data_IF_529325213876
#
_entry.id   IF_529325213876
#
_cell.length_a   1.000
_cell.length_b   1.000
_cell.length_c   1.000
_cell.angle_alpha   90.00
_cell.angle_beta   90.00
_cell.angle_gamma   90.00
#
_symmetry.space_group_name_H-M   'P 1'
#
loop_
_entity.id
_entity.type
_entity.pdbx_description
1 polymer ?
#
# COMPACT_ATOMS: atom_id res chain seq x y z
N UNK A 1 57.97 -6.67 41.07
CA UNK A 1 56.36 -7.07 40.66
C UNK A 1 56.07 -5.18 40.05
N UNK A 2 55.47 -5.31 38.34
CA UNK A 2 54.50 -4.27 38.18
C UNK A 2 53.29 -4.99 37.56
N UNK A 3 52.20 -4.59 38.21
CA UNK A 3 51.13 -4.98 37.65
C UNK A 3 50.28 -4.10 36.97
N UNK A 4 50.24 -4.57 35.43
CA UNK A 4 49.09 -3.44 34.23
C UNK A 4 47.74 -3.77 34.53
N UNK A 5 47.08 -2.54 34.95
CA UNK A 5 45.86 -2.95 34.80
C UNK A 5 45.72 -2.46 33.77
N UNK A 6 45.02 -3.09 32.87
CA UNK A 6 44.32 -2.72 31.46
C UNK A 6 42.95 -2.85 31.66
N UNK A 7 42.42 -1.12 31.72
CA UNK A 7 40.89 -0.95 31.85
C UNK A 7 40.11 -1.64 30.03
N UNK A 8 39.53 -2.83 29.92
CA UNK A 8 39.25 -2.80 28.88
C UNK A 8 37.51 -2.58 28.96
N UNK A 9 37.11 -1.39 28.24
CA UNK A 9 36.14 -0.81 28.08
C UNK A 9 35.22 -1.59 26.75
N UNK A 10 34.20 -2.27 27.83
CA UNK A 10 33.24 -3.27 27.13
C UNK A 10 32.35 -2.51 26.66
N UNK A 11 32.13 -1.77 25.57
CA UNK A 11 30.97 -0.82 25.26
C UNK A 11 30.04 -1.93 24.46
N UNK A 12 28.85 -2.23 25.11
CA UNK A 12 28.06 -2.73 24.70
C UNK A 12 26.83 -2.30 23.83
N UNK A 13 27.21 -2.97 22.81
CA UNK A 13 26.44 -2.41 21.60
C UNK A 13 25.61 -3.20 21.64
N UNK A 14 24.05 -2.44 22.49
CA UNK A 14 22.87 -2.83 22.45
C UNK A 14 22.42 -2.70 20.60
N UNK A 15 22.41 -3.86 20.62
CA UNK A 15 21.52 -3.45 19.21
C UNK A 15 19.96 -3.76 19.36
N UNK A 16 19.79 -2.81 19.31
CA UNK A 16 18.24 -2.43 19.17
C UNK A 16 17.46 -2.68 17.80
N UNK A 17 17.47 -3.86 17.85
CA UNK A 17 16.55 -4.35 16.85
C UNK A 17 15.21 -3.80 16.60
N UNK A 18 15.11 -2.46 15.53
CA UNK A 18 13.94 -1.70 15.34
C UNK A 18 13.12 -3.23 14.82
N UNK A 19 11.88 -2.93 15.57
CA UNK A 19 11.04 -4.31 14.99
C UNK A 19 10.27 -3.72 14.18
N UNK A 20 10.33 -4.01 13.06
CA UNK A 20 10.09 -3.90 11.62
C UNK A 20 8.38 -4.10 11.69
N UNK A 21 8.08 -2.64 11.31
CA UNK A 21 6.47 -2.49 10.90
C UNK A 21 6.03 -2.79 10.17
N UNK A 22 4.79 -3.98 9.96
CA UNK A 22 3.95 -4.16 9.55
C UNK A 22 3.01 -3.44 8.57
N UNK A 23 4.00 -3.55 7.18
CA UNK A 23 2.95 -2.53 6.12
C UNK A 23 1.77 -3.33 5.80
N UNK A 24 0.16 -2.43 6.07
CA UNK A 24 -0.87 -3.31 5.49
C UNK A 24 -1.08 -2.62 3.89
N UNK A 25 -1.00 -3.85 2.48
CA UNK A 25 -1.30 -2.86 1.11
C UNK A 25 -2.83 -3.11 0.88
N UNK A 26 -3.21 -2.05 0.29
CA UNK A 26 -4.71 -1.82 0.03
C UNK A 26 -4.30 -1.74 -1.48
N UNK A 27 -4.82 -3.01 -2.54
CA UNK A 27 -4.69 -2.64 -3.84
C UNK A 27 -5.68 -2.16 -4.64
N UNK A 28 -6.01 -1.20 -5.51
CA UNK A 28 -7.27 -0.72 -6.50
C UNK A 28 -6.94 -0.80 -7.59
N UNK A 29 -7.61 -1.47 -8.48
CA UNK A 29 -7.14 -1.25 -9.98
C UNK A 29 -8.57 -0.65 -10.62
N UNK A 30 -8.52 0.53 -11.54
CA UNK A 30 -9.41 0.83 -11.98
C UNK A 30 -8.88 0.68 -13.83
N UNK A 31 -10.21 0.33 -14.56
CA UNK A 31 -10.07 -0.30 -15.77
C UNK A 31 -10.03 1.37 -16.64
N UNK A 32 -10.29 0.98 -17.74
CA UNK A 32 -10.47 2.10 -18.96
C UNK A 32 -12.02 2.82 -18.72
N UNK A 33 -12.84 1.72 -18.65
CA UNK A 33 -14.12 1.79 -18.68
C UNK A 33 -14.84 2.69 -16.81
N UNK A 34 -13.37 2.77 -16.42
CA UNK A 34 -14.02 3.42 -14.70
C UNK A 34 -14.55 2.62 -13.72
N UNK A 35 -14.50 1.21 -14.05
CA UNK A 35 -14.80 0.07 -12.95
C UNK A 35 -13.50 0.57 -12.18
N UNK A 36 -14.15 -0.01 -10.83
CA UNK A 36 -13.31 0.63 -9.82
C UNK A 36 -13.14 -1.08 -8.56
N UNK A 37 -11.94 -2.10 -8.68
CA UNK A 37 -12.02 -3.26 -7.76
C UNK A 37 -11.01 -2.89 -7.07
N UNK A 38 -11.33 -3.00 -5.69
CA UNK A 38 -10.82 -3.08 -4.55
C UNK A 38 -10.51 -4.58 -4.28
N UNK A 39 -9.05 -5.42 -4.15
CA UNK A 39 -8.59 -6.00 -4.36
C UNK A 39 -9.12 -6.93 -5.30
N UNK A 40 -10.64 -7.81 -4.85
CA UNK A 40 -11.09 -8.70 -5.54
C UNK A 40 -12.78 -8.11 -5.86
N UNK A 41 -12.66 -7.15 -5.31
CA UNK A 41 -14.05 -6.77 -5.16
C UNK A 41 -14.36 -5.53 -6.31
N UNK A 42 -15.68 -6.09 -6.82
CA UNK A 42 -15.85 -4.35 -8.31
C UNK A 42 -16.84 -3.97 -7.25
N UNK A 43 -16.33 -2.49 -7.42
CA UNK A 43 -17.01 -1.53 -6.39
C UNK A 43 -17.68 -0.17 -7.24
N UNK A 44 -18.64 0.78 -7.23
CA UNK A 44 -18.63 1.68 -7.09
C UNK A 44 -17.93 2.71 -6.79
N UNK A 45 -17.64 3.91 -6.98
CA UNK A 45 -17.36 5.23 -6.56
C UNK A 45 -17.90 5.66 -5.19
N UNK A 46 -19.16 5.12 -4.66
CA UNK A 46 -20.28 5.62 -3.38
C UNK A 46 -19.65 4.25 -2.70
N UNK A 47 -19.42 3.20 -2.96
CA UNK A 47 -18.97 1.98 -1.57
C UNK A 47 -17.64 2.19 -1.44
N UNK A 48 -16.63 2.57 -2.16
CA UNK A 48 -15.44 2.27 -1.88
C UNK A 48 -14.65 3.27 -0.69
N UNK A 49 -15.12 4.04 -0.43
CA UNK A 49 -15.45 4.68 1.15
C UNK A 49 -15.70 4.42 2.14
N UNK A 50 -16.58 2.88 2.17
CA UNK A 50 -17.68 2.03 3.29
C UNK A 50 -16.63 0.71 3.70
N UNK A 51 -16.05 -0.09 2.26
CA UNK A 51 -15.03 -1.24 1.70
C UNK A 51 -14.57 -0.78 2.31
N UNK A 52 -13.42 0.33 1.95
CA UNK A 52 -12.37 0.39 2.45
C UNK A 52 -12.20 0.18 3.76
N UNK A 53 -13.14 0.99 4.47
CA UNK A 53 -12.66 0.96 5.94
C UNK A 53 -13.34 -0.39 6.66
N UNK A 54 -13.94 -1.00 6.22
CA UNK A 54 -14.61 -2.49 6.78
C UNK A 54 -13.02 -3.11 6.35
N UNK A 55 -12.42 -2.97 5.11
CA UNK A 55 -11.13 -3.73 5.01
C UNK A 55 -10.03 -3.57 5.82
N UNK A 56 -9.96 -2.32 6.47
CA UNK A 56 -9.03 -2.18 7.17
C UNK A 56 -9.51 -2.34 8.63
N UNK A 57 -11.23 -2.20 8.84
CA UNK A 57 -11.56 -2.56 10.51
C UNK A 57 -11.03 -4.03 10.77
N UNK A 58 -11.01 -5.14 9.50
CA UNK A 58 -11.15 -6.61 10.06
C UNK A 58 -9.48 -6.73 10.22
N UNK A 59 -8.71 -6.29 10.37
CA UNK A 59 -7.86 -6.08 10.42
C UNK A 59 -6.86 -5.72 12.43
N UNK A 60 -6.27 -6.56 13.07
CA UNK A 60 -5.85 -6.51 14.01
C UNK A 60 -5.14 -5.00 14.08
N UNK A 61 -5.87 -4.51 14.90
CA UNK A 61 -4.76 -3.34 15.01
C UNK A 61 -3.32 -2.67 15.67
N UNK A 62 -3.08 -4.26 16.53
CA UNK A 62 -1.78 -4.37 16.88
C UNK A 62 -0.69 -5.06 15.45
N UNK A 63 -1.15 -5.16 14.17
CA UNK A 63 -0.46 -5.89 13.41
C UNK A 63 -0.10 -4.69 12.32
N UNK A 64 -0.51 -3.86 12.59
CA UNK A 64 0.29 -3.13 11.18
C UNK A 64 -0.19 -1.67 11.51
N UNK A 65 0.95 -1.00 11.52
CA UNK A 65 1.11 0.70 11.86
C UNK A 65 1.20 1.90 10.56
N UNK A 66 0.60 1.21 9.54
CA UNK A 66 1.15 2.24 8.07
C UNK A 66 0.31 1.40 7.48
N UNK A 67 -0.66 2.24 6.66
CA UNK A 67 -1.92 2.23 5.28
C UNK A 67 -0.79 2.22 4.01
N UNK A 68 -0.62 1.24 3.37
CA UNK A 68 -0.10 2.04 1.78
C UNK A 68 -1.20 1.62 0.76
N UNK A 69 -1.64 2.52 0.13
CA UNK A 69 -2.86 1.99 -0.92
C UNK A 69 -2.82 2.21 -2.08
N UNK A 70 -2.40 1.24 -2.61
CA UNK A 70 -1.46 1.06 -4.42
C UNK A 70 -2.77 1.40 -5.47
N UNK A 71 -2.81 2.58 -6.37
CA UNK A 71 -4.00 2.32 -7.36
C UNK A 71 -3.35 2.45 -8.56
N UNK A 72 -4.04 1.23 -9.10
CA UNK A 72 -3.15 0.91 -10.58
C UNK A 72 -4.50 1.42 -11.29
N UNK A 73 -4.42 2.62 -12.50
CA UNK A 73 -5.21 3.12 -13.31
C UNK A 73 -4.62 2.54 -14.53
N UNK A 74 -5.56 2.28 -15.40
CA UNK A 74 -5.53 2.27 -16.56
C UNK A 74 -4.97 3.27 -17.46
N UNK A 75 -4.08 3.30 -18.26
CA UNK A 75 -3.04 4.58 -18.55
C UNK A 75 -3.84 5.72 -19.48
N UNK A 76 -4.81 5.50 -20.28
CA UNK A 76 -6.00 6.56 -20.41
C UNK A 76 -6.97 7.11 -19.65
N UNK A 77 -6.87 6.47 -18.65
CA UNK A 77 -7.71 7.18 -17.36
C UNK A 77 -7.39 8.91 -16.92
N UNK A 78 -8.41 9.82 -17.06
CA UNK A 78 -7.77 11.04 -16.27
C UNK A 78 -7.68 10.46 -15.48
N UNK A 79 -6.72 11.77 -14.93
CA UNK A 79 -5.98 11.90 -13.74
C UNK A 79 -6.52 12.07 -12.78
N UNK A 80 -8.01 13.20 -13.03
CA UNK A 80 -8.65 13.97 -12.04
C UNK A 80 -9.85 12.83 -11.67
N UNK A 81 -9.74 11.69 -12.69
CA UNK A 81 -10.58 10.08 -11.65
C UNK A 81 -9.76 9.45 -10.67
N UNK A 82 -8.64 9.61 -10.98
CA UNK A 82 -7.33 8.91 -10.09
C UNK A 82 -7.23 8.92 -8.58
N UNK A 83 -7.38 10.91 -8.78
CA UNK A 83 -7.10 11.47 -7.31
C UNK A 83 -8.88 11.50 -7.19
N UNK A 84 -9.88 11.51 -7.69
CA UNK A 84 -11.01 10.96 -6.44
C UNK A 84 -11.01 10.03 -6.13
N UNK A 85 -10.63 8.72 -6.63
CA UNK A 85 -10.27 7.18 -5.41
C UNK A 85 -9.12 7.84 -4.66
N UNK A 86 -7.87 8.56 -5.30
CA UNK A 86 -7.33 8.72 -3.86
C UNK A 86 -7.93 9.37 -2.95
N UNK A 87 -8.65 10.33 -3.27
CA UNK A 87 -8.89 11.23 -1.78
C UNK A 87 -10.20 10.24 -0.98
N UNK A 88 -11.13 9.22 -1.92
CA UNK A 88 -11.90 8.12 -0.95
C UNK A 88 -11.45 7.73 -0.17
N UNK A 89 -10.06 7.10 -0.87
CA UNK A 89 -9.01 6.22 0.05
C UNK A 89 -9.23 6.89 1.24
N UNK A 90 -8.17 7.98 1.03
CA UNK A 90 -7.38 8.98 2.28
C UNK A 90 -8.44 9.34 3.25
N UNK A 91 -9.78 9.47 3.08
CA UNK A 91 -11.18 9.48 3.58
C UNK A 91 -11.31 8.62 4.58
N UNK A 92 -10.97 6.93 4.34
CA UNK A 92 -11.66 5.78 4.69
C UNK A 92 -10.84 5.71 6.20
N UNK A 93 -9.47 6.19 6.91
CA UNK A 93 -9.10 5.84 8.26
C UNK A 93 -8.61 6.83 8.24
N UNK A 94 -9.27 7.89 9.20
CA UNK A 94 -8.35 9.12 9.67
C UNK A 94 -7.34 8.60 10.64
N UNK A 95 -6.10 9.38 11.26
CA UNK A 95 -5.20 8.81 11.93
C UNK A 95 -4.48 8.21 11.59
N UNK A 96 -4.46 7.06 10.85
CA UNK A 96 -3.57 5.98 10.90
C UNK A 96 -2.46 6.75 9.46
N UNK A 97 -1.46 6.26 9.71
CA UNK A 97 -0.01 7.22 8.85
C UNK A 97 -0.33 6.11 7.55
N UNK A 98 -0.97 7.15 6.81
CA UNK A 98 -1.18 6.71 5.17
C UNK A 98 -0.47 7.10 4.23
N UNK A 99 0.16 6.22 2.99
CA UNK A 99 0.97 6.59 1.94
C UNK A 99 -0.04 6.15 0.59
N UNK A 100 -0.12 6.80 -0.66
CA UNK A 100 -0.45 6.40 -1.73
C UNK A 100 0.31 6.36 -3.00
N UNK A 101 0.52 5.13 -3.45
CA UNK A 101 1.45 5.12 -4.05
C UNK A 101 0.38 4.38 -5.84
N UNK A 102 0.44 5.24 -6.84
CA UNK A 102 -0.15 5.61 -8.30
C UNK A 102 0.69 5.49 -9.16
N UNK A 103 0.05 4.51 -10.26
CA UNK A 103 0.63 3.59 -11.25
C UNK A 103 -0.29 3.73 -12.39
N UNK A 104 0.20 3.89 -13.61
CA UNK A 104 -0.64 3.83 -15.21
C UNK A 104 -0.49 2.25 -15.31
N UNK A 105 -1.08 1.73 -15.78
CA UNK A 105 -1.04 0.50 -16.00
C UNK A 105 -1.38 0.25 -17.47
N UNK A 106 -1.07 -0.39 -18.10
CA UNK A 106 -1.33 -1.12 -19.73
C UNK A 106 -1.82 -2.48 -19.44
N UNK A 107 -3.43 -2.77 -19.21
CA UNK A 107 -3.93 -3.83 -19.04
C UNK A 107 -3.97 -4.52 -19.49
N UNK A 108 -4.00 -4.56 -21.43
CA UNK A 108 -4.89 -5.18 -22.60
C UNK A 108 -4.28 -6.17 -22.97
N UNK A 109 -3.19 -6.20 -22.11
CA UNK A 109 -1.69 -7.46 -22.27
C UNK A 109 -1.86 -8.94 -21.08
N UNK A 110 -2.56 -7.89 -20.03
CA UNK A 110 -3.06 -8.46 -18.96
C UNK A 110 -4.50 -9.32 -18.32
N UNK A 111 -4.16 -10.70 -17.63
CA UNK A 111 -5.16 -11.25 -17.59
C UNK A 111 -5.78 -11.30 -16.08
N UNK A 112 -6.79 -10.40 -16.18
CA UNK A 112 -7.02 -9.67 -14.45
C UNK A 112 -8.62 -10.47 -14.41
N UNK A 113 -8.85 -11.76 -14.84
CA UNK A 113 -10.47 -12.33 -14.32
C UNK A 113 -9.83 -13.51 -13.21
N UNK A 114 -8.23 -13.67 -13.24
CA UNK A 114 -7.99 -14.75 -12.16
C UNK A 114 -7.70 -14.40 -11.25
N UNK A 115 -8.11 -14.89 -9.70
CA UNK A 115 -7.94 -14.43 -8.58
C UNK A 115 -6.49 -14.35 -8.32
N UNK A 116 -6.13 -13.62 -7.45
CA UNK A 116 -4.63 -12.66 -7.42
C UNK A 116 -3.79 -12.36 -8.69
N UNK A 117 -4.47 -10.98 -9.63
CA UNK A 117 -3.89 -10.53 -10.14
C UNK A 117 -2.90 -9.12 -9.79
N UNK A 118 -3.15 -8.93 -8.20
CA UNK A 118 -2.58 -8.76 -7.42
C UNK A 118 -1.30 -8.80 -7.46
N UNK A 119 -0.62 -10.13 -8.04
CA UNK A 119 0.83 -10.39 -7.89
C UNK A 119 1.57 -10.59 -8.94
N UNK A 120 0.65 -10.74 -10.12
CA UNK A 120 1.23 -10.20 -11.50
C UNK A 120 1.63 -8.54 -11.47
N UNK A 121 0.42 -7.50 -11.48
CA UNK A 121 0.93 -6.29 -11.37
C UNK A 121 1.83 -6.02 -10.31
N UNK A 122 2.26 -6.62 -9.35
CA UNK A 122 3.34 -6.50 -8.10
C UNK A 122 4.92 -6.64 -9.45
N UNK A 123 4.74 -7.66 -10.25
CA UNK A 123 5.62 -7.86 -11.31
C UNK A 123 6.27 -7.47 -11.84
N UNK A 124 5.27 -6.28 -12.69
CA UNK A 124 5.21 -5.24 -13.49
C UNK A 124 6.17 -3.92 -13.24
N UNK A 125 7.28 -3.71 -14.08
CA UNK A 125 7.57 -2.28 -13.72
C UNK A 125 6.77 -1.11 -14.31
N UNK A 126 6.39 -0.23 -13.59
CA UNK A 126 4.97 0.65 -13.72
C UNK A 126 5.45 1.76 -13.75
N UNK A 127 4.94 2.71 -15.05
CA UNK A 127 4.85 4.26 -14.68
C UNK A 127 4.18 4.83 -13.21
N UNK A 128 5.00 5.71 -12.19
CA UNK A 128 4.35 6.05 -11.43
C UNK A 128 3.73 7.67 -11.56
N UNK A 129 2.63 7.84 -11.12
CA UNK A 129 1.80 8.72 -11.41
C UNK A 129 1.73 9.89 -10.57
N UNK A 130 2.23 10.96 -10.95
CA UNK A 130 2.78 12.35 -10.12
C UNK A 130 1.53 12.97 -9.67
N UNK A 131 2.37 14.09 -8.36
CA UNK A 131 0.65 13.96 -7.56
C UNK A 131 0.82 15.92 -8.34
#
# INVERSE_FOLDING_TARGET
>A
MKFKITIFFLSLLVSVSAFAQEVFDINVFVDADKNIYLEEQKLSMSELLEETKALVYKQSAMKYNRLVYNIYADKNLKHGFIMDINHQLLRAVEGLKSKTNKYHLEYESLDLDEAAWQLEIKALKLEAIED
#
